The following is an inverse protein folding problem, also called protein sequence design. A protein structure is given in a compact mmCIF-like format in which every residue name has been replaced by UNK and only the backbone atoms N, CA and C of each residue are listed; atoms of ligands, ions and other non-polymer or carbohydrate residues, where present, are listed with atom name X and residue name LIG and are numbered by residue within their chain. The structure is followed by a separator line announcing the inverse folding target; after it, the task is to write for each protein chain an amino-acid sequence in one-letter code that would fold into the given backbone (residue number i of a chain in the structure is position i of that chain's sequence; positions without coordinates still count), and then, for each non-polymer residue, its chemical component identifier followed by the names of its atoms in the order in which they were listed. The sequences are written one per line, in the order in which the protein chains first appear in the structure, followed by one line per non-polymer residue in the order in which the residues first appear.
data_IF_026783044237
#
_entry.id   IF_026783044237
#
_cell.length_a   1.000
_cell.length_b   1.000
_cell.length_c   1.000
_cell.angle_alpha   90.00
_cell.angle_beta   90.00
_cell.angle_gamma   90.00
#
_symmetry.space_group_name_H-M   'P 1'
#
loop_
_entity.id
_entity.type
_entity.pdbx_description
1 polymer ?
#
# COMPACT_ATOMS: atom_id res chain seq x y z
N UNK A 1 10.56 -6.46 29.35
CA UNK A 1 10.99 -6.45 28.30
C UNK A 1 10.77 -5.20 27.59
N UNK A 2 11.40 -4.25 27.79
CA UNK A 2 11.49 -2.72 27.31
C UNK A 2 11.08 -2.58 25.44
N UNK A 3 10.20 -2.03 25.22
CA UNK A 3 9.71 -1.83 23.84
C UNK A 3 10.27 -0.88 23.41
N UNK A 4 11.52 -0.58 22.92
CA UNK A 4 12.21 0.30 22.60
C UNK A 4 11.19 1.50 21.10
N UNK A 5 10.71 2.13 21.75
CA UNK A 5 9.36 3.28 20.87
C UNK A 5 10.97 3.75 19.17
N UNK A 6 11.58 2.58 18.70
CA UNK A 6 12.28 3.06 17.59
C UNK A 6 10.93 4.56 16.57
N UNK A 7 11.40 6.07 17.05
CA UNK A 7 11.05 7.00 16.50
C UNK A 7 11.74 6.82 15.29
N UNK A 8 10.56 6.65 14.45
CA UNK A 8 11.07 7.13 12.94
C UNK A 8 11.46 8.14 12.68
N UNK A 9 12.81 7.94 11.74
CA UNK A 9 13.20 9.49 11.25
C UNK A 9 11.95 10.43 10.44
N UNK A 10 12.23 11.59 10.87
CA UNK A 10 11.67 12.14 9.43
C UNK A 10 11.55 12.25 8.61
N UNK A 11 13.18 11.59 8.15
CA UNK A 11 13.13 11.66 6.38
C UNK A 11 11.84 10.04 6.12
N UNK A 12 12.39 9.25 7.25
CA UNK A 12 11.74 8.13 6.95
C UNK A 12 10.42 8.09 7.32
N UNK A 13 9.56 8.85 7.64
CA UNK A 13 8.50 9.15 7.59
C UNK A 13 7.75 10.07 6.45
N UNK A 14 8.54 10.86 5.93
CA UNK A 14 8.32 11.45 4.80
C UNK A 14 8.28 10.62 3.36
N UNK A 15 9.06 9.68 3.41
CA UNK A 15 9.24 8.56 2.76
C UNK A 15 8.28 7.58 2.43
N UNK A 16 7.81 6.97 3.34
CA UNK A 16 6.42 6.59 4.16
C UNK A 16 5.37 6.88 3.47
N UNK A 17 5.17 8.40 3.84
CA UNK A 17 4.33 8.81 3.34
C UNK A 17 3.93 8.75 2.04
N UNK A 18 4.99 9.25 0.92
CA UNK A 18 4.90 9.09 -0.62
C UNK A 18 4.57 8.30 -0.66
N UNK A 19 5.26 7.01 0.07
CA UNK A 19 5.28 5.57 -0.27
C UNK A 19 3.46 4.68 -0.47
N UNK A 20 3.13 5.17 0.66
CA UNK A 20 1.38 5.55 1.52
C UNK A 20 0.45 5.85 0.05
N UNK A 21 0.82 7.25 -0.19
CA UNK A 21 0.00 7.40 -1.34
C UNK A 21 0.56 7.14 -2.49
N UNK A 22 1.78 6.21 -2.97
CA UNK A 22 2.20 5.36 -4.20
C UNK A 22 1.18 4.44 -4.11
N UNK A 23 1.14 3.54 -2.93
CA UNK A 23 0.49 2.53 -2.74
C UNK A 23 -1.08 2.79 -3.19
N UNK A 24 -1.67 3.62 -2.43
CA UNK A 24 -3.27 4.02 -2.68
C UNK A 24 -2.98 4.58 -4.40
N UNK A 25 -2.42 5.39 -4.75
CA UNK A 25 -2.68 5.52 -6.62
C UNK A 25 -2.53 4.55 -7.18
N UNK A 26 -1.85 3.15 -7.05
CA UNK A 26 -1.33 2.07 -7.71
C UNK A 26 -2.70 1.03 -7.47
N UNK A 27 -3.32 0.55 -6.20
CA UNK A 27 -4.23 0.27 -5.94
C UNK A 27 -5.38 0.67 -6.60
N UNK A 28 -5.91 1.96 -6.41
CA UNK A 28 -6.57 2.73 -7.62
C UNK A 28 -6.86 2.56 -8.97
N UNK A 29 -5.59 2.91 -9.56
CA UNK A 29 -5.16 2.61 -10.90
C UNK A 29 -5.37 1.30 -11.07
N UNK A 30 -4.77 0.02 -10.33
CA UNK A 30 -4.87 -1.32 -10.63
C UNK A 30 -6.39 -1.54 -10.71
N UNK A 31 -7.17 -1.18 -10.12
CA UNK A 31 -8.85 -1.68 -10.12
C UNK A 31 -9.29 -1.53 -10.89
N UNK A 32 -9.10 0.05 -11.78
CA UNK A 32 -9.53 0.74 -12.92
C UNK A 32 -9.17 0.04 -14.32
N UNK A 33 -8.05 -0.72 -14.05
CA UNK A 33 -7.52 -1.32 -15.43
C UNK A 33 -8.41 -2.49 -14.89
N UNK A 34 -8.41 -2.95 -13.87
CA UNK A 34 -8.93 -4.63 -14.07
C UNK A 34 -10.50 -4.69 -13.84
N UNK A 35 -11.50 -3.10 -14.59
CA UNK A 35 -13.06 -3.41 -14.33
C UNK A 35 -12.54 -3.33 -16.05
N UNK A 36 -11.92 -2.40 -16.48
CA UNK A 36 -11.42 -2.22 -18.21
C UNK A 36 -11.27 -2.86 -18.96
N UNK A 37 -10.45 -4.05 -18.48
CA UNK A 37 -10.45 -5.57 -19.09
C UNK A 37 -11.22 -6.57 -19.48
N UNK A 38 -11.20 -7.12 -20.29
CA UNK A 38 -12.90 -7.87 -21.12
C UNK A 38 -12.10 -9.27 -20.68
N UNK A 39 -10.95 -9.52 -20.47
CA UNK A 39 -9.89 -10.71 -20.51
C UNK A 39 -10.51 -11.06 -18.88
N UNK A 40 -11.23 -12.42 -18.48
CA UNK A 40 -11.37 -12.55 -17.21
C UNK A 40 -9.91 -13.16 -16.88
N UNK A 41 -9.20 -13.76 -17.19
CA UNK A 41 -7.97 -14.10 -16.95
C UNK A 41 -6.95 -12.76 -16.36
N UNK A 42 -6.64 -11.43 -17.50
CA UNK A 42 -6.25 -10.14 -17.29
C UNK A 42 -6.92 -9.49 -15.86
N UNK A 43 -8.10 -9.60 -15.49
CA UNK A 43 -8.96 -8.76 -14.83
C UNK A 43 -8.36 -9.96 -13.60
N UNK A 44 -8.36 -10.99 -13.37
CA UNK A 44 -8.03 -11.65 -12.35
C UNK A 44 -6.86 -11.36 -11.97
N UNK A 45 -5.69 -11.23 -12.68
CA UNK A 45 -4.31 -10.79 -11.87
C UNK A 45 -4.27 -9.12 -11.81
N UNK A 46 -4.84 -8.37 -12.66
CA UNK A 46 -5.37 -6.60 -12.30
C UNK A 46 -6.26 -6.70 -10.94
N UNK A 47 -6.55 -7.44 -10.31
CA UNK A 47 -7.83 -7.24 -9.10
C UNK A 47 -6.56 -8.25 -7.88
N UNK A 48 -5.81 -9.18 -8.64
CA UNK A 48 -4.63 -9.57 -7.50
C UNK A 48 -3.41 -8.47 -7.55
N UNK A 49 -3.16 -7.58 -8.28
CA UNK A 49 -2.60 -6.72 -8.26
C UNK A 49 -3.20 -5.78 -7.20
N UNK A 50 -4.22 -5.33 -7.71
CA UNK A 50 -4.88 -4.40 -6.69
C UNK A 50 -4.95 -4.78 -5.14
N UNK A 51 -5.42 -5.94 -5.30
CA UNK A 51 -5.36 -6.42 -3.82
C UNK A 51 -4.05 -6.56 -2.97
N UNK A 52 -2.91 -6.93 -3.52
CA UNK A 52 -1.65 -6.43 -2.94
C UNK A 52 -1.08 -5.16 -2.73
N UNK A 53 -1.23 -4.21 -3.40
CA UNK A 53 -1.44 -2.79 -3.47
C UNK A 53 -1.71 -2.16 -2.26
N UNK A 54 -3.06 -2.79 -2.32
CA UNK A 54 -4.14 -2.12 -1.13
C UNK A 54 -3.52 -3.32 0.47
N UNK A 55 -3.25 -4.97 0.48
CA UNK A 55 -2.19 -4.96 1.91
C UNK A 55 -1.03 -4.52 1.98
N UNK A 56 -0.13 -3.94 1.44
CA UNK A 56 0.56 -2.93 1.28
C UNK A 56 0.27 -2.02 2.04
N UNK A 57 -0.21 -0.99 1.46
CA UNK A 57 -0.79 0.32 1.96
C UNK A 57 -1.35 -0.44 3.14
N UNK A 58 -2.12 -1.38 3.97
CA UNK A 58 -2.76 -1.29 5.35
C UNK A 58 -1.35 -1.97 6.23
N UNK A 59 -0.16 -2.14 5.87
CA UNK A 59 1.06 -2.84 6.56
C UNK A 59 1.94 -1.68 6.23
N UNK A 60 1.70 -0.75 5.96
CA UNK A 60 2.66 0.63 5.90
C UNK A 60 2.04 1.08 6.68
N UNK A 61 0.34 1.65 6.63
CA UNK A 61 -0.04 2.41 7.60
C UNK A 61 -0.21 1.90 8.67
N UNK A 62 -0.72 0.50 9.16
CA UNK A 62 -0.34 -0.03 10.57
C UNK A 62 0.63 -0.01 10.90
N UNK A 63 2.13 -0.33 10.08
CA UNK A 63 3.86 0.40 11.07
C UNK A 63 3.16 1.37 11.16
N UNK A 64 3.10 2.68 10.53
CA UNK A 64 2.92 3.89 10.53
C UNK A 64 2.19 4.40 12.29
N UNK A 65 1.21 3.91 12.10
CA UNK A 65 0.29 3.75 13.50
C UNK A 65 0.71 3.07 14.56
N UNK A 66 2.01 2.18 14.85
CA UNK A 66 2.22 1.49 15.42
C UNK A 66 3.45 2.19 15.93
N UNK A 67 4.08 3.16 15.19
CA UNK A 67 5.56 4.28 15.47
C UNK A 67 4.95 5.42 15.63
N UNK A 68 3.81 5.77 15.35
CA UNK A 68 3.84 7.27 15.55
C UNK A 68 3.69 7.25 17.30
#
# INVERSE_FOLDING_TARGET
MQATQTMIPAKSLTILEDQLQHEFLACKKARVYAQQMQDAQLRNVATQVANAHCQRFERLYNYLNSHA
#
